data_IF_463382786481
#
_entry.id   IF_463382786481
#
_cell.length_a   1.000
_cell.length_b   1.000
_cell.length_c   1.000
_cell.angle_alpha   90.00
_cell.angle_beta   90.00
_cell.angle_gamma   90.00
#
_symmetry.space_group_name_H-M   'P 1'
#
loop_
_entity.id
_entity.type
_entity.pdbx_description
1 polymer ?
#
# COMPACT_ATOMS: atom_id res chain seq x y z
N UNK A 1 32.01 12.93 20.05
CA UNK A 1 31.45 11.62 19.64
C UNK A 1 29.93 12.50 19.71
N UNK A 2 29.16 12.24 20.76
CA UNK A 2 27.55 13.26 21.07
C UNK A 2 27.33 14.73 20.03
N UNK A 3 28.54 15.44 20.31
CA UNK A 3 27.94 16.57 19.15
C UNK A 3 27.78 16.21 18.24
N UNK A 4 28.69 15.75 17.22
CA UNK A 4 27.83 15.26 16.36
C UNK A 4 26.43 14.54 15.78
N UNK A 5 26.23 13.34 16.51
CA UNK A 5 24.62 13.15 16.35
C UNK A 5 23.83 13.57 16.66
N UNK A 6 24.04 14.72 17.96
CA UNK A 6 23.16 16.12 17.61
C UNK A 6 22.79 17.15 16.62
N UNK A 7 24.34 17.01 16.03
CA UNK A 7 23.75 17.75 15.06
C UNK A 7 23.53 16.98 13.77
N UNK A 8 23.79 15.52 13.46
CA UNK A 8 22.98 15.13 12.59
C UNK A 8 21.65 14.81 12.41
N UNK A 9 20.87 14.83 13.92
CA UNK A 9 19.80 14.81 14.30
C UNK A 9 19.04 15.93 13.55
N UNK A 10 19.39 17.05 14.10
CA UNK A 10 19.21 18.13 13.62
C UNK A 10 19.22 18.71 12.41
N UNK A 11 19.85 17.71 11.60
CA UNK A 11 20.00 18.11 9.88
C UNK A 11 18.88 17.07 9.46
N UNK A 12 18.27 16.42 10.09
CA UNK A 12 17.48 15.05 9.71
C UNK A 12 16.08 15.47 9.99
N UNK A 13 15.85 16.29 10.87
CA UNK A 13 14.44 16.96 11.65
C UNK A 13 14.56 18.14 10.27
N UNK A 14 15.14 19.22 9.87
CA UNK A 14 15.36 19.93 8.83
C UNK A 14 14.64 19.37 7.56
N UNK A 15 15.70 18.01 7.26
CA UNK A 15 15.01 17.62 5.79
C UNK A 15 13.51 16.91 5.78
N UNK A 16 13.10 16.44 7.08
CA UNK A 16 11.79 15.95 7.63
C UNK A 16 11.11 17.04 7.74
N UNK A 17 11.04 18.23 7.56
CA UNK A 17 10.38 19.47 7.56
C UNK A 17 9.77 19.76 6.21
N UNK A 18 11.01 19.63 5.41
CA UNK A 18 11.03 19.59 3.66
C UNK A 18 9.75 18.64 2.89
N UNK A 19 9.67 17.52 3.29
CA UNK A 19 8.90 16.20 3.51
C UNK A 19 7.38 16.85 3.32
N UNK A 20 6.93 16.92 1.90
CA UNK A 20 5.24 17.06 2.03
C UNK A 20 4.89 15.99 2.27
N UNK A 21 4.18 16.11 3.48
CA UNK A 21 2.97 14.86 3.98
C UNK A 21 2.02 14.93 3.34
N UNK A 22 1.22 14.14 2.81
CA UNK A 22 -0.28 14.18 2.23
C UNK A 22 -1.24 14.88 3.22
N UNK A 23 -2.31 15.29 2.74
CA UNK A 23 -3.75 15.51 3.86
C UNK A 23 -4.15 14.24 4.32
N UNK A 24 -4.78 14.45 5.69
CA UNK A 24 -5.32 13.49 5.97
C UNK A 24 -6.56 12.89 5.17
N UNK A 25 -7.41 13.50 4.30
CA UNK A 25 -8.36 13.71 3.28
C UNK A 25 -7.93 13.02 2.30
N UNK A 26 -6.28 13.57 1.52
CA UNK A 26 -5.85 12.78 0.32
C UNK A 26 -5.83 11.24 0.67
N UNK A 27 -4.69 10.76 2.12
CA UNK A 27 -4.86 9.37 2.67
C UNK A 27 -5.90 8.58 2.35
N UNK A 28 -6.66 9.37 2.75
CA UNK A 28 -8.26 8.75 2.86
C UNK A 28 -9.00 8.34 1.25
N UNK A 29 -8.87 9.38 0.83
CA UNK A 29 -9.08 8.67 -0.70
C UNK A 29 -7.96 8.06 -1.33
N UNK A 30 -6.92 8.15 -0.83
CA UNK A 30 -5.90 7.09 -1.59
C UNK A 30 -6.30 5.79 -0.96
N UNK A 31 -6.43 5.48 0.11
CA UNK A 31 -7.09 3.99 0.98
C UNK A 31 -8.49 3.77 0.40
N UNK A 32 -9.07 4.62 0.21
CA UNK A 32 -10.37 4.23 -0.40
C UNK A 32 -10.48 3.59 -1.74
N UNK A 33 -9.65 4.09 -2.85
CA UNK A 33 -9.54 3.28 -4.25
C UNK A 33 -8.59 1.89 -3.76
N UNK A 34 -7.92 1.96 -3.27
CA UNK A 34 -6.82 0.87 -3.28
C UNK A 34 -8.05 -0.60 -2.60
N UNK A 35 -8.55 0.00 -1.49
CA UNK A 35 -9.73 -1.10 -1.07
C UNK A 35 -10.35 -1.23 -2.01
N UNK A 36 -10.92 -0.24 -2.90
CA UNK A 36 -11.94 -0.72 -3.95
C UNK A 36 -11.37 -1.63 -5.09
N UNK A 37 -9.98 -1.25 -5.35
CA UNK A 37 -9.48 -1.69 -6.28
C UNK A 37 -8.93 -3.50 -5.86
N UNK A 38 -8.52 -3.72 -4.73
CA UNK A 38 -8.24 -4.76 -4.28
C UNK A 38 -9.78 -6.07 -3.74
N UNK A 39 -10.74 -5.52 -4.02
CA UNK A 39 -11.99 -5.94 -3.89
C UNK A 39 -12.26 -6.55 -5.15
N UNK A 40 -12.69 -5.65 -6.37
CA UNK A 40 -12.71 -6.21 -7.78
C UNK A 40 -11.77 -7.23 -7.98
N UNK A 41 -10.19 -7.11 -7.75
CA UNK A 41 -9.25 -8.14 -8.36
C UNK A 41 -9.38 -9.24 -6.98
N UNK A 42 -9.95 -9.04 -6.05
CA UNK A 42 -10.41 -10.38 -5.39
C UNK A 42 -10.90 -11.07 -5.66
N UNK A 43 -12.35 -10.40 -6.27
CA UNK A 43 -13.66 -11.22 -6.53
C UNK A 43 -13.04 -11.79 -8.16
N UNK A 44 -12.32 -11.55 -9.02
CA UNK A 44 -11.78 -11.94 -10.44
C UNK A 44 -10.91 -13.09 -10.19
N UNK A 45 -10.19 -13.07 -9.01
CA UNK A 45 -9.39 -14.35 -8.97
C UNK A 45 -10.10 -15.47 -8.12
N UNK A 46 -11.15 -15.29 -7.13
CA UNK A 46 -12.35 -16.30 -6.88
C UNK A 46 -13.13 -16.95 -8.06
N UNK A 47 -13.63 -16.30 -8.81
CA UNK A 47 -14.08 -16.57 -10.06
C UNK A 47 -13.24 -17.33 -11.00
N UNK A 48 -11.71 -16.64 -11.10
CA UNK A 48 -11.03 -17.82 -12.22
C UNK A 48 -10.27 -19.14 -11.42
N UNK A 49 -10.26 -18.96 -10.28
CA UNK A 49 -9.51 -20.51 -9.65
C UNK A 49 -10.98 -21.32 -9.58
N UNK A 50 -12.30 -20.54 -9.06
CA UNK A 50 -13.38 -21.75 -9.51
C UNK A 50 -13.27 -21.85 -10.98
N UNK A 51 -13.49 -21.18 -11.80
CA UNK A 51 -13.66 -21.92 -13.08
C UNK A 51 -12.36 -22.82 -13.22
N UNK A 52 -11.39 -22.83 -12.94
CA UNK A 52 -10.44 -23.38 -13.69
C UNK A 52 -10.78 -24.92 -12.75
N UNK A 53 -10.83 -24.98 -10.93
CA UNK A 53 -11.07 -25.73 -10.42
C UNK A 53 -12.43 -26.88 -11.14
N UNK A 54 -13.40 -25.94 -11.61
CA UNK A 54 -14.40 -26.91 -12.57
C UNK A 54 -13.82 -27.64 -13.50
N UNK A 55 -13.14 -26.77 -14.66
CA UNK A 55 -12.63 -27.33 -15.77
C UNK A 55 -11.81 -29.09 -15.03
N UNK A 56 -10.91 -28.64 -14.19
CA UNK A 56 -9.88 -29.72 -13.74
C UNK A 56 -10.47 -30.67 -13.19
N UNK A 57 -12.17 -30.55 -12.63
CA UNK A 57 -12.54 -31.76 -12.01
C UNK A 57 -13.76 -32.40 -13.23
N UNK A 58 -13.56 -31.93 -14.27
CA UNK A 58 -14.48 -32.61 -14.98
C UNK A 58 -13.65 -32.89 -15.98
N UNK A 59 -12.02 -32.68 -16.25
CA UNK A 59 -10.84 -33.40 -17.18
C UNK A 59 -10.16 -34.72 -16.22
N UNK A 60 -10.13 -34.56 -14.94
CA UNK A 60 -9.52 -35.43 -14.29
C UNK A 60 -10.97 -36.24 -13.63
#
# INVERSE_FOLDING_TARGET
MFRKISNFLNDVQLEMSKVSWPSRVELKGTTTIVIVLTLILSIFILITDKSLEGILNVIY
#
